data_IF_378070460857
#
_entry.id   IF_378070460857
#
_cell.length_a   1.000
_cell.length_b   1.000
_cell.length_c   1.000
_cell.angle_alpha   90.00
_cell.angle_beta   90.00
_cell.angle_gamma   90.00
#
_symmetry.space_group_name_H-M   'P 1'
#
loop_
_entity.id
_entity.type
_entity.pdbx_description
1 polymer ?
#
# COMPACT_ATOMS: atom_id res chain seq x y z
N UNK A 1 16.95 25.63 -0.16
CA UNK A 1 16.80 24.69 -0.61
C UNK A 1 16.99 23.37 -0.15
N UNK A 2 15.80 22.35 0.13
CA UNK A 2 16.63 21.14 0.62
C UNK A 2 17.59 20.52 0.08
N UNK A 3 18.35 19.99 0.63
CA UNK A 3 19.77 19.04 -0.12
C UNK A 3 19.26 18.22 -0.67
N UNK A 4 19.40 17.92 -2.28
CA UNK A 4 19.02 17.04 -3.01
C UNK A 4 19.30 15.36 -2.41
N UNK A 5 18.23 14.65 -2.42
CA UNK A 5 17.87 13.52 -1.97
C UNK A 5 19.06 12.32 -2.25
N UNK A 6 20.05 12.03 -1.40
CA UNK A 6 21.07 11.10 -1.91
C UNK A 6 20.37 9.95 -2.72
N UNK A 7 21.25 9.24 -3.48
CA UNK A 7 20.57 8.08 -4.43
C UNK A 7 20.64 7.07 -3.29
N UNK A 8 19.74 5.80 -3.71
CA UNK A 8 19.38 4.92 -2.66
C UNK A 8 20.46 3.95 -2.76
N UNK A 9 20.94 3.33 -1.75
CA UNK A 9 22.17 2.49 -2.19
C UNK A 9 21.87 0.74 -2.41
N UNK A 10 22.13 0.62 -4.05
CA UNK A 10 22.12 -0.51 -4.66
C UNK A 10 21.76 -1.59 -3.98
N UNK A 11 21.23 -3.00 -3.88
CA UNK A 11 21.24 -3.76 -3.28
C UNK A 11 20.76 -5.12 -3.60
N UNK A 12 20.65 -4.98 -5.47
CA UNK A 12 19.84 -5.93 -6.00
C UNK A 12 20.57 -6.99 -6.56
N UNK A 13 22.27 -6.54 -6.83
CA UNK A 13 23.15 -7.20 -7.11
C UNK A 13 24.34 -7.66 -6.09
N UNK A 14 23.83 -7.83 -4.55
CA UNK A 14 24.19 -8.00 -3.14
C UNK A 14 23.45 -9.15 -2.58
N UNK A 15 23.23 -8.78 -1.25
CA UNK A 15 22.77 -8.91 -0.28
C UNK A 15 21.09 -9.12 -0.36
N UNK A 16 20.61 -8.40 -1.61
CA UNK A 16 19.16 -7.63 -1.65
C UNK A 16 18.30 -8.18 -0.51
N UNK A 17 19.20 -7.54 0.78
CA UNK A 17 18.15 -7.62 2.06
C UNK A 17 18.55 -6.33 2.96
N UNK A 18 16.84 -6.05 3.25
CA UNK A 18 16.61 -4.48 3.58
C UNK A 18 17.28 -4.45 4.95
N UNK A 19 17.53 -5.25 5.92
CA UNK A 19 18.28 -4.85 6.95
C UNK A 19 19.62 -4.14 6.48
N UNK A 20 20.77 -4.08 5.64
CA UNK A 20 21.58 -3.72 5.20
C UNK A 20 21.84 -2.30 5.45
N UNK A 21 20.40 -1.52 5.32
CA UNK A 21 20.06 -0.12 5.17
C UNK A 21 20.42 0.54 6.62
N UNK A 22 20.01 -0.46 7.44
CA UNK A 22 19.72 -0.33 8.72
C UNK A 22 21.75 0.03 9.38
N UNK A 23 22.38 -0.39 8.63
CA UNK A 23 24.19 0.21 8.68
C UNK A 23 24.48 0.88 7.83
N UNK A 24 24.10 1.58 7.13
CA UNK A 24 24.07 2.55 5.97
C UNK A 24 24.17 3.60 6.39
N UNK A 25 24.84 4.16 7.01
CA UNK A 25 24.88 5.76 7.85
C UNK A 25 24.98 6.67 7.14
N UNK A 26 25.13 7.07 5.45
CA UNK A 26 24.76 7.94 4.80
C UNK A 26 23.78 7.48 3.70
N UNK A 27 22.96 6.58 3.58
CA UNK A 27 21.90 6.27 2.50
C UNK A 27 20.99 6.54 3.33
N UNK A 28 19.42 7.13 3.15
CA UNK A 28 17.65 6.96 3.82
C UNK A 28 17.22 6.08 2.79
N UNK A 29 17.64 5.76 1.83
CA UNK A 29 17.47 4.01 1.07
C UNK A 29 17.83 3.37 0.42
N UNK A 30 17.30 2.52 0.06
CA UNK A 30 18.17 0.94 -0.54
C UNK A 30 17.19 0.71 -1.24
N UNK A 31 17.68 0.14 -3.09
CA UNK A 31 16.73 -0.24 -4.01
C UNK A 31 16.99 -2.22 -4.06
N UNK A 32 15.96 -2.77 -4.07
CA UNK A 32 15.94 -3.73 -3.88
C UNK A 32 15.21 -4.40 -4.79
N UNK A 33 15.02 -5.90 -5.28
CA UNK A 33 14.55 -6.76 -6.22
C UNK A 33 13.21 -7.17 -5.28
N UNK A 34 11.94 -6.54 -5.27
CA UNK A 34 11.27 -6.58 -4.40
C UNK A 34 10.09 -8.25 -5.32
N UNK A 35 10.15 -9.24 -4.75
CA UNK A 35 9.32 -10.35 -5.00
C UNK A 35 7.89 -10.25 -4.73
N UNK A 36 7.29 -10.28 -6.11
CA UNK A 36 5.65 -9.72 -5.89
C UNK A 36 4.56 -10.53 -5.16
N UNK A 37 5.27 -11.80 -5.18
CA UNK A 37 4.97 -12.94 -3.99
C UNK A 37 5.00 -12.16 -2.55
N UNK A 38 5.80 -11.53 -2.32
CA UNK A 38 6.04 -11.04 -0.84
C UNK A 38 5.64 -9.39 -0.62
N UNK A 39 4.85 -8.96 -1.57
CA UNK A 39 4.32 -7.74 -1.36
C UNK A 39 3.47 -7.49 -0.59
N UNK A 40 2.66 -6.73 -0.26
CA UNK A 40 1.37 -6.26 1.05
C UNK A 40 1.10 -4.90 0.23
N UNK A 41 -0.22 -5.28 0.66
CA UNK A 41 -1.11 -3.70 0.42
C UNK A 41 -1.68 -3.76 1.79
N UNK A 42 -2.42 -2.67 2.29
CA UNK A 42 -3.36 -2.26 3.46
C UNK A 42 -4.62 -2.92 2.90
N UNK A 43 -5.37 -3.83 3.73
CA UNK A 43 -5.26 -4.12 4.98
C UNK A 43 -4.98 -5.72 5.01
N UNK A 44 -3.88 -5.75 4.72
CA UNK A 44 -2.74 -6.32 4.94
C UNK A 44 -2.72 -7.65 3.50
N UNK A 45 -3.77 -7.40 2.45
CA UNK A 45 -3.86 -7.76 1.42
C UNK A 45 -2.06 -8.15 0.22
N UNK A 46 -2.38 -9.36 -0.50
CA UNK A 46 -1.60 -10.43 -1.10
C UNK A 46 -0.88 -9.12 -2.48
N UNK A 47 -0.04 -8.52 -2.69
CA UNK A 47 -0.26 -7.86 -3.80
C UNK A 47 -0.42 -8.56 -5.20
N UNK A 48 0.09 -9.33 -5.45
CA UNK A 48 0.23 -10.31 -6.39
C UNK A 48 -1.26 -11.22 -6.69
N UNK A 49 -1.98 -11.19 -5.32
CA UNK A 49 -3.43 -12.04 -5.65
C UNK A 49 -4.74 -11.40 -5.48
N UNK A 50 -4.63 -10.70 -4.32
CA UNK A 50 -5.83 -10.21 -3.39
C UNK A 50 -5.90 -8.88 -3.75
N UNK A 51 -5.17 -7.75 -4.12
CA UNK A 51 -5.08 -6.55 -4.02
C UNK A 51 -6.33 -5.90 -5.01
N UNK A 52 -7.07 -5.08 -4.78
CA UNK A 52 -8.89 -4.59 -5.61
C UNK A 52 -7.68 -4.21 -6.99
N UNK A 53 -6.58 -3.93 -7.24
CA UNK A 53 -5.76 -3.00 -8.40
C UNK A 53 -5.09 -4.61 -9.21
N UNK A 54 -5.18 -4.89 -8.34
CA UNK A 54 -4.25 -6.11 -8.97
C UNK A 54 -5.63 -7.22 -10.01
N UNK A 55 -6.40 -7.14 -9.10
CA UNK A 55 -7.58 -8.36 -9.62
C UNK A 55 -8.20 -7.18 -10.95
N UNK A 56 -8.15 -6.22 -10.77
CA UNK A 56 -9.36 -5.59 -11.52
C UNK A 56 -7.94 -5.35 -12.81
N UNK A 57 -6.64 -5.30 -12.45
CA UNK A 57 -5.61 -5.22 -14.00
C UNK A 57 -5.08 -6.19 -14.41
N UNK A 58 -5.58 -7.69 -13.87
CA UNK A 58 -5.85 -8.91 -14.32
C UNK A 58 -6.77 -9.32 -15.41
N UNK A 59 -7.88 -8.73 -14.64
CA UNK A 59 -9.15 -8.84 -15.46
C UNK A 59 -9.62 -8.03 -16.32
N UNK A 60 -8.64 -6.73 -16.88
CA UNK A 60 -7.83 -6.02 -18.20
C UNK A 60 -6.98 -6.34 -18.89
N UNK A 61 -6.03 -7.40 -18.41
CA UNK A 61 -5.12 -8.22 -19.42
C UNK A 61 -6.11 -9.75 -19.90
N UNK A 62 -6.69 -10.00 -19.03
CA UNK A 62 -7.57 -11.08 -20.26
C UNK A 62 -8.34 -10.61 -21.03
N UNK A 63 -9.32 -10.25 -20.62
CA UNK A 63 -10.33 -9.28 -21.19
C UNK A 63 -9.17 -8.77 -22.53
N UNK A 64 -8.22 -7.86 -22.93
CA UNK A 64 -7.54 -7.40 -23.57
C UNK A 64 -7.09 -6.19 -23.29
N UNK A 65 -6.09 -5.57 -23.06
CA UNK A 65 -5.82 -3.85 -22.64
C UNK A 65 -6.15 -3.20 -23.51
N UNK A 66 -5.55 -3.24 -24.46
CA UNK A 66 -6.21 -2.44 -25.50
C UNK A 66 -7.87 -2.05 -26.14
N UNK A 67 -8.17 -2.62 -25.54
CA UNK A 67 -10.11 -2.67 -25.79
C UNK A 67 -10.37 -1.77 -25.41
N UNK A 68 -11.62 -0.78 -26.07
CA UNK A 68 -12.18 0.24 -25.38
C UNK A 68 -12.58 0.38 -24.31
N UNK A 69 -13.64 -0.84 -23.72
CA UNK A 69 -14.76 -1.38 -22.49
C UNK A 69 -13.37 -1.67 -21.44
N UNK A 70 -11.62 -2.18 -21.58
CA UNK A 70 -11.61 -1.97 -20.34
C UNK A 70 -10.96 -1.01 -19.21
N UNK A 71 -11.65 0.13 -19.51
CA UNK A 71 -11.19 0.47 -18.35
C UNK A 71 -12.89 0.59 -17.48
N UNK A 72 -13.53 0.71 -17.95
CA UNK A 72 -15.53 0.42 -17.41
C UNK A 72 -14.97 -1.02 -17.21
N UNK A 73 -14.47 -1.82 -17.38
CA UNK A 73 -14.21 -3.08 -16.50
C UNK A 73 -13.85 -3.51 -15.48
N UNK A 74 -12.48 -2.31 -15.10
CA UNK A 74 -11.63 -2.34 -14.16
C UNK A 74 -12.53 -1.38 -13.03
N UNK A 75 -13.13 -0.65 -13.35
CA UNK A 75 -13.42 0.50 -12.98
C UNK A 75 -14.88 -0.32 -12.11
N UNK A 76 -15.72 -1.47 -12.62
CA UNK A 76 -16.41 -2.14 -11.79
C UNK A 76 -15.96 -3.34 -10.72
N UNK A 77 -14.26 -3.63 -11.60
CA UNK A 77 -14.02 -4.36 -10.18
C UNK A 77 -13.34 -4.29 -9.20
N UNK A 78 -12.93 -2.33 -9.28
CA UNK A 78 -13.02 -1.94 -8.13
C UNK A 78 -13.83 -0.86 -7.61
N UNK A 79 -15.31 -1.16 -7.91
CA UNK A 79 -16.71 -1.08 -7.35
C UNK A 79 -17.00 -2.20 -6.45
N UNK A 80 -16.71 -2.97 -7.07
CA UNK A 80 -17.23 -3.89 -6.37
C UNK A 80 -16.31 -4.26 -4.76
N UNK A 81 -15.32 -3.83 -4.82
CA UNK A 81 -14.57 -3.89 -3.88
C UNK A 81 -14.69 -2.55 -2.72
N UNK A 82 -15.16 -1.64 -3.18
CA UNK A 82 -15.01 -0.49 -2.43
C UNK A 82 -16.67 -0.40 -1.64
N UNK A 83 -17.40 -1.09 -2.42
CA UNK A 83 -18.71 -1.51 -1.90
C UNK A 83 -18.71 -2.49 -0.95
N UNK A 84 -17.74 -3.59 -1.01
CA UNK A 84 -17.83 -4.55 -0.08
C UNK A 84 -16.86 -4.08 1.34
N UNK A 85 -15.67 -3.41 0.88
CA UNK A 85 -14.90 -2.74 2.49
C UNK A 85 -15.02 -1.78 2.57
N UNK A 86 -15.73 -1.25 3.60
CA UNK A 86 -16.39 -0.19 4.06
C UNK A 86 -15.90 -0.52 5.47
N UNK A 87 -14.72 -0.09 6.34
CA UNK A 87 -14.50 0.19 7.51
C UNK A 87 -15.27 1.38 8.30
N UNK A 88 -15.87 1.61 9.42
CA UNK A 88 -16.34 2.75 10.04
C UNK A 88 -15.32 3.35 11.10
N UNK A 89 -14.20 2.30 11.17
CA UNK A 89 -12.81 3.08 11.94
C UNK A 89 -11.83 2.97 11.90
N UNK A 90 -11.10 3.29 11.98
CA UNK A 90 -9.47 3.15 12.16
C UNK A 90 -9.35 1.83 12.78
N UNK A 91 -9.39 1.15 13.75
CA UNK A 91 -9.93 -0.19 14.66
C UNK A 91 -9.89 -1.20 13.55
N UNK A 92 -11.51 -0.97 13.09
CA UNK A 92 -11.77 -1.94 12.07
C UNK A 92 -10.79 -1.96 11.15
N UNK A 93 -10.30 -1.24 10.66
CA UNK A 93 -9.46 -1.22 9.11
C UNK A 93 -8.30 -1.77 9.34
N UNK A 94 -7.70 -1.65 10.59
CA UNK A 94 -6.64 -2.82 11.65
C UNK A 94 -7.07 -4.01 11.94
N UNK A 95 -8.39 -4.31 11.92
CA UNK A 95 -8.58 -5.52 12.55
C UNK A 95 -8.61 -5.64 13.83
N UNK A 96 -8.85 -4.71 14.60
CA UNK A 96 -9.10 -5.08 15.61
C UNK A 96 -10.31 -4.79 16.51
N UNK A 97 -10.10 -5.07 17.81
CA UNK A 97 -11.91 -5.71 18.32
C UNK A 97 -11.89 -4.60 19.48
N UNK A 98 -12.92 -4.46 19.76
CA UNK A 98 -13.85 -3.93 21.18
C UNK A 98 -12.71 -3.64 22.14
N UNK A 99 -11.78 -4.23 22.14
CA UNK A 99 -10.28 -3.51 23.37
C UNK A 99 -9.34 -2.35 22.97
N UNK A 100 -9.56 -2.19 21.43
CA UNK A 100 -9.14 -1.50 20.36
C UNK A 100 -9.42 0.20 21.73
N UNK A 101 -8.12 0.91 21.38
CA UNK A 101 -8.32 2.07 22.45
C UNK A 101 -9.44 2.90 21.78
N UNK A 102 -10.04 3.28 22.55
CA UNK A 102 -11.05 4.31 21.54
C UNK A 102 -10.62 5.49 20.78
N UNK A 103 -9.42 6.01 20.83
CA UNK A 103 -8.87 6.97 19.84
C UNK A 103 -8.97 6.37 18.39
N UNK A 104 -8.28 4.91 18.51
CA UNK A 104 -8.61 4.10 17.17
C UNK A 104 -10.28 3.64 16.68
N UNK A 105 -10.86 3.93 17.53
CA UNK A 105 -12.48 3.28 17.26
C UNK A 105 -13.24 4.60 17.21
N UNK A 106 -12.43 5.94 17.03
CA UNK A 106 -13.31 7.17 16.96
C UNK A 106 -12.69 7.75 15.50
N UNK A 107 -11.68 7.49 15.11
CA UNK A 107 -10.59 8.21 14.04
C UNK A 107 -11.20 6.81 12.69
N UNK A 108 -11.50 8.14 11.51
CA UNK A 108 -11.81 7.35 10.40
C UNK A 108 -10.73 6.70 10.11
N UNK A 109 -10.97 5.56 8.68
CA UNK A 109 -10.23 4.17 8.09
C UNK A 109 -8.83 4.96 7.61
N UNK A 110 -8.81 6.12 6.80
CA UNK A 110 -7.35 6.68 6.23
C UNK A 110 -6.90 7.88 7.23
N UNK A 111 -7.22 7.57 8.82
CA UNK A 111 -5.97 8.09 9.74
C UNK A 111 -5.88 6.83 10.70
N UNK A 112 -5.53 5.67 9.98
CA UNK A 112 -4.91 4.20 10.83
C UNK A 112 -3.63 4.49 10.51
N UNK A 113 -3.21 4.90 11.80
CA UNK A 113 -1.10 4.37 11.88
C UNK A 113 -1.45 3.06 12.26
N UNK A 114 0.09 2.72 11.45
CA UNK A 114 0.93 1.79 12.22
C UNK A 114 1.30 1.40 13.29
N UNK A 115 1.62 0.62 14.38
CA UNK A 115 2.02 0.65 15.70
C UNK A 115 3.54 1.35 15.70
N UNK A 116 4.29 0.73 14.74
CA UNK A 116 5.69 1.29 14.28
C UNK A 116 6.10 2.75 13.44
N UNK A 117 4.81 3.32 13.28
CA UNK A 117 5.20 4.67 12.77
C UNK A 117 5.25 5.60 13.72
N UNK A 118 5.89 6.59 13.19
CA UNK A 118 6.46 8.01 14.33
C UNK A 118 5.30 8.96 14.47
N UNK A 119 4.58 8.95 13.41
CA UNK A 119 3.00 10.07 13.07
C UNK A 119 2.22 9.69 14.17
N UNK A 120 1.41 10.46 14.29
CA UNK A 120 0.40 10.43 15.26
C UNK A 120 -0.97 10.19 14.51
N UNK A 121 -1.78 9.88 15.60
CA UNK A 121 -3.48 9.99 14.10
C UNK A 121 -3.87 11.37 13.72
N UNK A 122 -3.55 11.73 14.29
CA UNK A 122 -4.04 13.52 14.03
C UNK A 122 -3.21 14.04 13.15
N UNK A 123 -1.92 13.70 13.22
CA UNK A 123 -0.96 14.18 11.83
C UNK A 123 -1.30 13.35 10.29
N UNK A 124 -1.61 11.77 10.45
CA UNK A 124 -1.78 11.49 9.49
C UNK A 124 -3.15 12.14 9.10
N UNK A 125 -4.22 11.94 9.55
CA UNK A 125 -5.51 12.36 9.20
C UNK A 125 -5.16 14.00 8.20
N UNK A 126 -4.51 14.81 9.05
CA UNK A 126 -4.04 16.36 7.99
C UNK A 126 -3.32 16.08 6.99
N UNK A 127 -2.61 14.61 7.14
CA UNK A 127 -1.41 14.81 5.77
C UNK A 127 -2.73 14.09 4.97
N UNK A 128 -3.09 12.84 4.95
CA UNK A 128 -4.44 12.52 3.93
C UNK A 128 -5.55 12.93 3.55
N UNK A 129 -5.75 14.19 4.44
CA UNK A 129 -6.84 15.56 4.03
C UNK A 129 -6.45 16.12 2.78
N UNK A 130 -4.67 16.65 3.42
CA UNK A 130 -4.36 17.36 2.32
C UNK A 130 -3.83 17.29 1.15
N UNK A 131 -3.47 15.39 1.02
CA UNK A 131 -2.70 15.04 -0.15
C UNK A 131 -3.97 15.01 -0.83
N UNK A 132 -5.12 14.69 -0.65
CA UNK A 132 -6.58 14.44 -0.72
C UNK A 132 -6.98 15.10 -1.83
N UNK A 133 -7.35 16.60 -1.34
CA UNK A 133 -7.09 17.80 -1.78
C UNK A 133 -6.01 18.64 -2.85
N UNK A 134 -4.52 17.85 -2.64
CA UNK A 134 -4.21 18.29 -3.55
C UNK A 134 -4.29 17.82 -4.60
N UNK A 135 -4.16 15.93 -4.46
CA UNK A 135 -4.23 15.57 -5.74
C UNK A 135 -5.95 15.66 -6.66
N UNK A 136 -7.08 15.91 -5.95
CA UNK A 136 -8.22 15.84 -6.40
C UNK A 136 -7.83 17.60 -7.30
N UNK A 137 -7.17 18.30 -7.01
CA UNK A 137 -6.83 19.29 -7.73
C UNK A 137 -6.57 19.95 -8.81
N UNK A 138 -4.72 18.83 -8.88
CA UNK A 138 -4.25 18.50 -9.73
C UNK A 138 -5.04 17.73 -11.07
N UNK A 139 -6.37 17.40 -10.84
CA UNK A 139 -7.86 16.99 -11.35
C UNK A 139 -8.22 18.16 -12.12
N UNK A 140 -8.18 18.96 -11.28
CA UNK A 140 -9.34 20.29 -11.62
C UNK A 140 -10.59 20.46 -10.84
N UNK A 141 -10.45 19.56 -9.87
CA UNK A 141 -11.44 19.37 -9.06
C UNK A 141 -10.83 20.09 -7.68
N UNK A 142 -12.27 20.59 -7.18
CA UNK A 142 -12.05 21.06 -5.57
C UNK A 142 -12.97 20.58 -4.37
N UNK A 143 -12.08 19.43 -4.19
CA UNK A 143 -13.30 18.32 -2.97
C UNK A 143 -12.04 17.84 -2.43
N UNK A 144 -11.90 17.14 -1.35
CA UNK A 144 -10.89 16.51 -0.34
C UNK A 144 -11.41 15.36 -0.46
N UNK A 145 -11.19 14.62 0.98
CA UNK A 145 -11.40 13.17 0.95
C UNK A 145 -12.44 12.70 1.17
N UNK A 146 -13.83 13.49 1.16
CA UNK A 146 -14.77 13.55 1.49
C UNK A 146 -15.32 12.38 -0.28
N UNK A 147 -14.32 12.44 -1.37
CA UNK A 147 -14.85 11.54 -2.52
C UNK A 147 -14.12 10.12 -2.50
N UNK A 148 -13.87 9.84 -1.29
CA UNK A 148 -12.62 8.46 -1.13
C UNK A 148 -11.76 8.38 -0.92
N UNK A 149 -10.74 7.02 -0.59
CA UNK A 149 -9.78 6.95 0.14
C UNK A 149 -9.53 5.32 -0.73
N UNK A 150 -8.18 5.76 -1.21
CA UNK A 150 -7.75 4.75 -2.59
C UNK A 150 -7.95 3.32 -1.79
N UNK A 151 -7.47 3.12 -0.40
CA UNK A 151 -7.60 1.31 0.20
C UNK A 151 -8.86 0.97 0.90
N UNK A 152 -9.70 1.96 0.64
CA UNK A 152 -11.52 1.43 1.14
C UNK A 152 -12.66 2.58 0.78
N UNK A 153 -13.67 1.72 0.92
CA UNK A 153 -14.88 2.84 0.17
C UNK A 153 -15.49 3.59 1.61
N UNK A 154 -16.47 3.87 1.20
CA UNK A 154 -16.99 4.37 0.02
C UNK A 154 -15.83 5.26 -0.96
N UNK A 155 -16.00 5.40 -2.26
CA UNK A 155 -15.54 6.08 -2.95
C UNK A 155 -16.53 6.58 -4.09
N UNK A 156 -16.49 8.04 -4.29
CA UNK A 156 -16.91 8.51 -5.67
C UNK A 156 -17.09 8.06 -6.73
N UNK A 157 -18.22 7.78 -7.77
CA UNK A 157 -17.88 7.03 -9.21
C UNK A 157 -16.84 7.88 -10.48
N UNK A 158 -16.73 8.93 -9.55
CA UNK A 158 -15.80 10.00 -10.41
C UNK A 158 -14.48 9.96 -10.10
N UNK A 159 -13.36 9.49 -8.68
CA UNK A 159 -12.56 9.21 -8.16
C UNK A 159 -12.08 7.65 -8.78
N UNK A 160 -13.24 6.80 -8.52
CA UNK A 160 -13.32 5.42 -9.06
C UNK A 160 -12.64 5.40 -10.80
N UNK A 161 -13.76 6.47 -10.95
CA UNK A 161 -13.17 6.33 -12.91
C UNK A 161 -11.99 6.80 -12.80
N UNK A 162 -10.87 7.52 -12.38
CA UNK A 162 -9.53 8.18 -12.33
C UNK A 162 -8.86 7.25 -11.99
N UNK A 163 -8.82 6.25 -10.95
CA UNK A 163 -7.77 4.85 -10.24
C UNK A 163 -8.48 4.34 -11.37
N UNK A 164 -9.42 3.98 -12.12
CA UNK A 164 -9.45 2.83 -12.94
C UNK A 164 -8.81 2.93 -14.68
N UNK A 165 -8.42 4.35 -14.97
CA UNK A 165 -7.75 4.94 -15.76
C UNK A 165 -6.13 5.18 -15.71
N UNK A 166 -6.08 5.48 -14.27
CA UNK A 166 -4.49 5.31 -14.08
C UNK A 166 -4.13 3.97 -13.97
N UNK A 167 -4.84 2.70 -13.72
CA UNK A 167 -4.31 1.60 -14.00
C UNK A 167 -4.05 1.16 -14.93
N UNK A 168 -4.87 1.16 -16.00
CA UNK A 168 -5.12 0.74 -17.40
C UNK A 168 -4.26 1.42 -17.99
N UNK A 169 -3.80 2.77 -18.00
CA UNK A 169 -2.77 3.61 -18.72
C UNK A 169 -1.10 2.81 -18.17
N UNK A 170 -1.18 2.49 -16.75
CA UNK A 170 0.50 2.01 -16.30
C UNK A 170 0.39 0.72 -16.88
N UNK A 171 -0.74 0.08 -16.94
CA UNK A 171 -1.07 -1.31 -17.40
C UNK A 171 -0.22 -1.36 -18.72
N UNK A 172 -0.88 -0.74 -19.53
CA UNK A 172 -0.39 -0.47 -21.05
C UNK A 172 0.95 0.19 -20.97
N UNK A 173 1.49 0.75 -20.39
CA UNK A 173 2.71 1.23 -20.31
C UNK A 173 3.41 0.65 -20.31
N UNK A 174 3.50 -0.52 -19.14
CA UNK A 174 4.13 -1.56 -18.56
C UNK A 174 4.31 -2.73 -19.96
N UNK A 175 3.36 -3.12 -20.51
CA UNK A 175 2.74 -4.23 -21.46
C UNK A 175 3.17 -3.66 -22.59
N UNK A 176 3.94 -2.43 -23.11
CA UNK A 176 4.09 -1.83 -24.22
C UNK A 176 5.88 -1.82 -24.09
N UNK A 177 6.10 -1.06 -23.09
CA UNK A 177 7.12 -0.82 -23.05
C UNK A 177 8.47 -1.58 -22.19
N UNK A 178 7.78 -2.82 -21.64
CA UNK A 178 8.46 -2.59 -19.81
C UNK A 178 8.13 -2.06 -19.02
N UNK A 179 8.48 -2.50 -17.78
CA UNK A 179 8.57 -1.94 -16.38
C UNK A 179 10.01 -1.08 -16.46
N UNK A 180 9.58 0.02 -16.64
CA UNK A 180 10.69 1.37 -16.28
C UNK A 180 11.14 1.76 -15.05
N UNK A 181 12.17 1.80 -14.61
CA UNK A 181 12.31 2.30 -13.19
C UNK A 181 13.33 3.98 -13.44
N UNK A 182 13.06 4.64 -12.74
CA UNK A 182 14.03 6.31 -13.11
C UNK A 182 14.00 6.74 -11.23
N UNK A 183 15.26 7.56 -10.56
CA UNK A 183 16.05 7.63 -9.75
C UNK A 183 14.96 8.31 -9.33
N UNK A 184 14.15 9.52 -9.47
CA UNK A 184 13.46 10.54 -9.43
C UNK A 184 12.88 9.91 -7.87
N UNK A 185 12.51 11.26 -7.55
CA UNK A 185 11.43 10.81 -6.08
C UNK A 185 10.42 9.55 -6.34
N UNK A 186 9.70 9.83 -7.61
CA UNK A 186 8.76 9.05 -7.67
C UNK A 186 8.77 8.10 -8.93
N UNK A 187 10.08 7.54 -9.11
CA UNK A 187 10.84 6.47 -10.08
C UNK A 187 10.06 5.29 -9.37
N UNK A 188 10.23 4.82 -8.53
CA UNK A 188 10.33 3.79 -7.99
C UNK A 188 9.10 3.40 -7.21
N UNK A 189 8.95 2.24 -6.96
CA UNK A 189 7.71 1.28 -5.64
C UNK A 189 8.26 1.54 -4.54
N UNK A 190 8.05 2.52 -3.67
CA UNK A 190 8.17 2.29 -2.50
C UNK A 190 7.49 1.64 -1.44
N UNK A 191 8.30 1.41 -0.36
CA UNK A 191 7.72 0.09 0.45
C UNK A 191 8.49 0.64 1.91
N UNK A 192 7.75 0.24 2.68
CA UNK A 192 8.53 -0.71 3.99
C UNK A 192 9.00 -1.82 4.24
N UNK A 193 10.11 -2.23 4.76
CA UNK A 193 10.23 -3.58 4.86
C UNK A 193 9.92 -3.93 6.28
N UNK A 194 8.94 -5.05 6.39
CA UNK A 194 8.85 -5.66 7.45
C UNK A 194 10.45 -7.08 7.75
N UNK A 195 10.45 -7.37 8.69
CA UNK A 195 11.56 -8.71 8.85
C UNK A 195 11.08 -9.64 10.00
N UNK A 196 11.10 -10.50 9.64
CA UNK A 196 10.84 -11.79 11.01
C UNK A 196 12.02 -11.99 11.95
N UNK A 197 11.59 -12.77 13.27
CA UNK A 197 12.52 -13.64 13.69
C UNK A 197 13.65 -14.53 12.77
N UNK A 198 13.35 -14.91 11.83
CA UNK A 198 14.19 -16.13 10.61
C UNK A 198 14.43 -14.86 9.88
N UNK A 199 14.93 -13.76 9.55
CA UNK A 199 15.29 -12.57 8.51
C UNK A 199 14.60 -13.00 7.63
N UNK A 200 13.84 -13.37 7.43
CA UNK A 200 12.37 -13.20 6.18
C UNK A 200 11.76 -12.00 6.37
N UNK A 201 11.57 -11.37 4.82
CA UNK A 201 11.30 -10.09 4.76
C UNK A 201 10.48 -10.00 3.38
N UNK A 202 9.23 -9.02 4.02
CA UNK A 202 8.51 -8.96 3.29
C UNK A 202 8.13 -7.41 3.12
N UNK A 203 7.57 -6.43 1.92
CA UNK A 203 7.47 -5.11 1.29
C UNK A 203 6.05 -5.02 1.75
N UNK A 204 5.46 -3.98 2.10
CA UNK A 204 4.59 -3.43 2.61
C UNK A 204 4.03 -1.98 1.62
N UNK A 205 3.86 -2.12 0.62
CA UNK A 205 3.59 -0.70 -0.31
C UNK A 205 3.09 0.36 0.21
N UNK A 206 4.05 1.65 0.22
CA UNK A 206 3.70 2.71 0.47
C UNK A 206 3.20 3.79 -0.42
N UNK A 207 3.93 3.51 -1.72
CA UNK A 207 3.53 4.26 -2.99
C UNK A 207 3.85 3.78 -4.41
N UNK A 208 2.98 3.60 -5.04
CA UNK A 208 2.98 3.21 -6.78
C UNK A 208 2.00 2.09 -6.49
N UNK A 209 0.97 1.69 -5.83
CA UNK A 209 0.19 0.91 -6.22
C UNK A 209 -0.25 0.03 -7.16
N UNK A 210 -0.58 1.19 -8.41
CA UNK A 210 -0.72 0.69 -9.68
C UNK A 210 0.46 0.37 -10.39
N UNK A 211 1.57 0.85 -10.14
CA UNK A 211 2.35 -0.05 -10.91
C UNK A 211 2.80 -1.25 -10.47
N UNK A 212 2.88 -1.61 -9.19
CA UNK A 212 3.27 -3.09 -8.34
C UNK A 212 1.95 -3.69 -8.84
N UNK A 213 1.04 -3.39 -8.73
CA UNK A 213 -0.40 -4.16 -9.04
C UNK A 213 -0.41 -4.81 -10.74
N UNK A 214 -0.18 -3.62 -11.88
CA UNK A 214 -0.06 -3.69 -13.35
C UNK A 214 1.14 -5.38 -13.37
N UNK A 215 2.50 -4.86 -12.78
CA UNK A 215 3.45 -5.39 -13.02
C UNK A 215 2.87 -7.03 -12.46
N UNK A 216 2.20 -7.46 -11.53
CA UNK A 216 1.90 -7.99 -11.05
C UNK A 216 0.62 -9.09 -12.07
N UNK A 217 0.03 -8.28 -12.57
CA UNK A 217 -0.94 -8.57 -13.55
C UNK A 217 -0.62 -8.95 -15.03
N UNK A 218 1.11 -8.48 -15.37
CA UNK A 218 1.42 -8.97 -16.15
C UNK A 218 2.71 -9.87 -16.19
N UNK A 219 2.71 -10.32 -15.00
CA UNK A 219 3.34 -11.43 -14.80
C UNK A 219 4.60 -11.25 -14.77
N UNK A 220 5.09 -10.45 -14.06
CA UNK A 220 6.23 -10.06 -13.40
C UNK A 220 6.42 -11.14 -12.36
N UNK A 221 7.39 -11.56 -11.93
CA UNK A 221 7.95 -12.92 -10.74
C UNK A 221 8.73 -11.24 -9.78
N UNK A 222 9.35 -10.23 -10.10
CA UNK A 222 9.49 -9.29 -8.82
C UNK A 222 9.80 -7.91 -10.14
N UNK A 223 9.55 -6.91 -8.99
CA UNK A 223 10.19 -4.98 -9.51
C UNK A 223 11.48 -4.90 -8.77
N UNK A 224 11.69 -3.66 -9.08
CA UNK A 224 12.53 -2.99 -7.93
C UNK A 224 11.49 -1.97 -7.36
N UNK A 225 12.15 -1.68 -6.08
CA UNK A 225 11.82 -1.23 -5.22
C UNK A 225 12.55 -0.22 -4.22
N UNK A 226 12.12 0.41 -3.56
CA UNK A 226 12.98 1.97 -2.76
C UNK A 226 12.03 1.69 -1.71
N UNK A 227 13.17 0.98 -0.61
CA UNK A 227 12.66 0.77 0.57
C UNK A 227 13.62 1.72 1.70
N UNK A 228 12.64 2.69 2.23
CA UNK A 228 13.04 3.71 2.92
C UNK A 228 12.69 3.55 4.68
N UNK A 229 12.14 2.53 4.80
CA UNK A 229 11.89 1.99 6.18
C UNK A 229 12.10 0.65 6.44
N UNK A 230 12.61 0.28 7.95
CA UNK A 230 13.06 -1.20 7.75
C UNK A 230 12.59 -1.19 9.53
N UNK A 231 11.11 -2.58 9.41
CA UNK A 231 10.88 -2.32 10.48
C UNK A 231 10.72 -4.08 10.86
N UNK A 232 11.49 -4.23 12.15
CA UNK A 232 11.67 -5.90 13.05
C UNK A 232 10.66 -6.10 13.70
N UNK A 233 9.97 -7.41 13.48
CA UNK A 233 9.18 -8.00 14.67
C UNK A 233 9.78 -8.03 15.84
N UNK A 234 10.91 -8.24 15.81
CA UNK A 234 11.74 -7.99 17.18
C UNK A 234 11.46 -6.78 18.42
N UNK A 235 11.87 -6.13 17.61
CA UNK A 235 11.84 -4.16 17.57
C UNK A 235 10.11 -3.87 18.61
N UNK A 236 8.89 -4.66 18.23
CA UNK A 236 7.86 -4.47 18.95
C UNK A 236 7.40 -3.35 19.90
N UNK A 237 8.54 -4.16 21.19
CA UNK A 237 8.26 -3.68 22.68
C UNK A 237 8.96 -2.04 22.49
N UNK A 238 9.54 -1.59 21.31
CA UNK A 238 9.85 -0.14 21.37
C UNK A 238 9.36 0.65 20.29
N UNK A 239 8.40 0.20 19.68
CA UNK A 239 7.12 0.59 18.65
C UNK A 239 6.83 2.11 19.86
N UNK A 240 6.34 2.87 18.89
CA UNK A 240 5.92 4.23 19.05
C UNK A 240 5.08 3.87 19.77
N UNK A 241 3.79 3.45 19.01
CA UNK A 241 2.24 3.75 19.35
C UNK A 241 2.26 2.30 20.63
N UNK A 242 2.89 1.66 20.72
CA UNK A 242 3.24 0.52 21.63
C UNK A 242 3.72 0.77 22.82
N UNK A 243 4.98 2.13 23.10
CA UNK A 243 5.26 2.67 23.97
C UNK A 243 4.05 3.93 24.65
N UNK A 244 3.64 4.58 23.60
CA UNK A 244 2.47 5.55 24.01
C UNK A 244 1.05 4.69 24.48
N UNK A 245 0.79 3.50 23.68
CA UNK A 245 -0.07 2.50 24.92
C UNK A 245 -1.08 3.03 23.51
N UNK A 246 -1.02 3.37 22.67
CA UNK A 246 -2.43 3.29 22.10
C UNK A 246 -2.50 1.76 21.03
N UNK A 247 -1.58 0.96 20.71
CA UNK A 247 -1.84 -0.53 20.54
C UNK A 247 -1.44 -1.13 22.15
N UNK A 248 -1.93 -2.43 22.86
CA UNK A 248 -1.17 -3.47 23.53
C UNK A 248 0.15 -3.74 22.78
N UNK A 249 0.94 -4.91 22.98
CA UNK A 249 1.97 -5.66 22.63
C UNK A 249 1.41 -6.68 21.42
N UNK A 250 0.36 -7.18 22.12
CA UNK A 250 -0.05 -8.30 21.44
C UNK A 250 -1.04 -7.64 20.32
N UNK A 251 -1.79 -6.30 20.31
CA UNK A 251 -2.62 -5.76 19.12
C UNK A 251 -1.04 -5.70 18.25
N UNK A 252 -0.33 -5.29 18.38
CA UNK A 252 0.37 -4.68 17.60
C UNK A 252 1.73 -5.70 16.73
N UNK A 253 1.60 -6.85 17.41
CA UNK A 253 1.97 -8.14 16.82
C UNK A 253 0.91 -8.34 15.58
N UNK A 254 -0.22 -9.00 16.12
CA UNK A 254 -1.04 -8.94 15.67
C UNK A 254 -1.07 -8.43 14.27
N UNK A 255 -1.15 -7.11 14.58
CA UNK A 255 -1.51 -6.11 12.78
C UNK A 255 0.10 -6.55 12.29
N UNK A 256 1.28 -7.02 12.75
CA UNK A 256 2.66 -6.90 11.81
C UNK A 256 2.25 -8.64 11.49
N UNK A 257 1.72 -9.35 11.95
CA UNK A 257 1.97 -10.75 11.27
C UNK A 257 0.88 -11.01 10.65
N UNK A 258 -0.01 -10.32 10.57
CA UNK A 258 -1.24 -10.04 9.73
C UNK A 258 -0.40 -9.70 8.35
N UNK A 259 -0.20 -8.68 8.43
CA UNK A 259 0.59 -7.89 6.88
C UNK A 259 1.47 -8.64 6.69
N UNK A 260 2.67 -9.38 7.58
CA UNK A 260 3.29 -9.99 6.95
C UNK A 260 3.12 -11.37 6.60
N UNK A 261 2.05 -11.93 6.78
CA UNK A 261 1.39 -13.25 6.25
C UNK A 261 0.54 -13.20 5.40
N UNK A 262 -0.05 -11.95 5.12
CA UNK A 262 -1.16 -11.40 4.02
C UNK A 262 -2.20 -12.19 4.51
N UNK A 263 -2.43 -11.61 5.89
CA UNK A 263 -3.87 -12.43 6.62
C UNK A 263 -4.82 -11.19 6.45
N UNK A 264 -5.71 -10.87 5.76
CA UNK A 264 -6.21 -9.53 5.67
C UNK A 264 -7.20 -9.46 6.84
N UNK A 265 -8.40 -8.39 7.42
CA UNK A 265 -8.63 -8.25 8.20
C UNK A 265 -10.51 -8.88 8.01
N UNK A 266 -11.03 -9.43 8.94
CA UNK A 266 -12.77 -9.83 8.23
C UNK A 266 -13.15 -8.94 7.22
N UNK A 267 -12.97 -7.68 7.66
CA UNK A 267 -13.52 -7.17 6.46
C UNK A 267 -13.32 -7.28 4.85
N UNK A 268 -12.36 -7.68 4.34
CA UNK A 268 -11.76 -8.02 3.50
C UNK A 268 -12.40 -9.24 2.82
N UNK A 269 -13.01 -10.18 3.54
CA UNK A 269 -13.21 -11.39 3.90
C UNK A 269 -14.93 -11.51 2.22
N UNK A 270 -15.57 -10.45 2.36
CA UNK A 270 -16.17 -10.72 1.28
C UNK A 270 -15.73 -10.51 0.06
N UNK A 271 -14.65 -9.49 -0.06
CA UNK A 271 -14.07 -9.43 -1.40
C UNK A 271 -13.11 -10.60 -1.61
N UNK A 272 -12.25 -11.40 -1.01
CA UNK A 272 -11.59 -12.53 -0.90
C UNK A 272 -12.47 -13.36 -1.66
N UNK A 273 -13.33 -13.72 -0.96
CA UNK A 273 -14.68 -15.03 -1.59
C UNK A 273 -15.00 -14.45 -3.01
N UNK A 274 -15.92 -13.41 -3.04
CA UNK A 274 -16.64 -13.08 -4.18
C UNK A 274 -15.45 -12.05 -5.16
N UNK A 275 -14.47 -11.93 -5.75
CA UNK A 275 -13.78 -11.28 -6.45
C UNK A 275 -14.64 -11.12 -7.59
N UNK A 276 -14.50 -9.62 -8.18
CA UNK A 276 -15.21 -9.54 -9.44
C UNK A 276 -14.43 -10.01 -10.59
#
# INVERSE_FOLDING_TARGET
MPPASRPPVDLRNDANHPLVLRYAEVHESALLDGCLAHGRAQPSLCMNTSTPFYRAARLAVEHGIDRPDAVDLVREALRAYYDQVQPASAAEWLGLGADAAVALQTAPPWAAVFPWRARTLDSYRMAYEKAAYEENRATGRDRGIEDGWLFCGPVSGEKMQIEAERIVYVLRRIAHTGYQRSDDPDGDVKATALVNENMEWRWLITAGNHRASAAAALGYASIPIRVNLVISRADAPFWRHVRERLFSLSQALSIFDNIFNGRPTPLADAWLRNPA
#
